data_IF_821544952621
#
_entry.id   IF_821544952621
#
_cell.length_a   1.000
_cell.length_b   1.000
_cell.length_c   1.000
_cell.angle_alpha   90.00
_cell.angle_beta   90.00
_cell.angle_gamma   90.00
#
_symmetry.space_group_name_H-M   'P 1'
#
loop_
_entity.id
_entity.type
_entity.pdbx_description
1 polymer ?
#
# COMPACT_ATOMS: atom_id res chain seq x y z
N UNK A 1 12.67 -9.78 -8.88
CA UNK A 1 12.45 -8.65 -10.13
C UNK A 1 12.21 -9.59 -11.16
N UNK A 2 11.06 -8.71 -11.96
CA UNK A 2 10.35 -9.76 -12.80
C UNK A 2 11.36 -10.04 -14.17
N UNK A 3 12.56 -9.63 -14.30
CA UNK A 3 13.64 -10.59 -15.43
C UNK A 3 14.45 -10.48 -14.77
N UNK A 4 14.68 -11.33 -13.70
CA UNK A 4 16.01 -11.04 -13.26
C UNK A 4 16.19 -12.12 -13.95
N UNK A 5 16.13 -12.87 -14.44
CA UNK A 5 16.77 -14.99 -15.12
C UNK A 5 17.10 -14.43 -16.44
N UNK A 6 16.17 -13.53 -17.10
CA UNK A 6 16.06 -13.19 -18.67
C UNK A 6 17.66 -12.51 -18.41
N UNK A 7 17.73 -11.22 -17.82
CA UNK A 7 19.19 -10.49 -17.31
C UNK A 7 20.36 -11.33 -17.43
N UNK A 8 20.29 -12.54 -16.39
CA UNK A 8 20.96 -13.34 -16.04
C UNK A 8 22.05 -13.90 -17.49
N UNK A 9 21.16 -14.23 -17.85
CA UNK A 9 21.14 -15.09 -19.33
C UNK A 9 22.17 -14.65 -20.29
N UNK A 10 21.14 -12.81 -20.33
CA UNK A 10 22.17 -11.74 -21.33
C UNK A 10 23.44 -11.64 -20.80
N UNK A 11 23.57 -11.60 -19.32
CA UNK A 11 24.74 -11.03 -18.57
C UNK A 11 26.15 -11.93 -18.94
N UNK A 12 25.72 -13.71 -18.99
CA UNK A 12 26.63 -14.48 -19.42
C UNK A 12 27.26 -14.31 -20.74
N UNK A 13 26.09 -14.09 -21.94
CA UNK A 13 26.75 -14.05 -22.95
C UNK A 13 27.08 -12.74 -23.65
N UNK A 14 27.09 -11.96 -22.60
CA UNK A 14 27.95 -10.06 -22.71
C UNK A 14 29.64 -10.13 -22.25
N UNK A 15 29.71 -9.08 -22.65
CA UNK A 15 31.23 -8.79 -22.11
C UNK A 15 31.14 -7.63 -21.57
N UNK A 16 29.81 -6.76 -22.12
CA UNK A 16 29.92 -4.99 -21.71
C UNK A 16 29.05 -5.16 -20.41
N UNK A 17 29.04 -4.26 -19.29
CA UNK A 17 28.05 -4.12 -18.29
C UNK A 17 26.76 -4.06 -18.82
N UNK A 18 25.88 -5.20 -17.85
CA UNK A 18 23.91 -4.89 -17.74
C UNK A 18 23.21 -4.78 -16.99
N UNK A 19 22.31 -3.85 -16.98
CA UNK A 19 21.75 -3.17 -16.23
C UNK A 19 20.24 -4.20 -15.99
N UNK A 20 19.66 -4.28 -15.09
CA UNK A 20 19.06 -4.92 -14.50
C UNK A 20 17.84 -4.00 -14.32
N UNK A 21 16.37 -4.38 -14.66
CA UNK A 21 15.18 -3.09 -14.58
C UNK A 21 14.28 -3.99 -14.53
N UNK A 22 12.94 -3.45 -13.86
CA UNK A 22 11.83 -3.86 -14.01
C UNK A 22 11.63 -4.91 -12.18
N UNK A 23 10.23 -4.44 -11.69
CA UNK A 23 9.79 -4.97 -9.94
C UNK A 23 11.20 -5.11 -9.84
N UNK A 24 12.23 -4.14 -9.38
CA UNK A 24 13.36 -4.07 -8.19
C UNK A 24 12.55 -2.99 -6.97
N UNK A 25 12.23 -3.71 -6.08
CA UNK A 25 11.37 -2.57 -5.26
C UNK A 25 12.07 -2.18 -3.97
N UNK A 26 12.73 -3.10 -3.14
CA UNK A 26 13.60 -3.03 -2.41
C UNK A 26 15.01 -2.90 -2.36
N UNK A 27 15.91 -2.38 -1.25
CA UNK A 27 17.46 -2.50 -1.67
C UNK A 27 18.02 -3.95 -1.28
N UNK A 28 17.44 -4.69 -0.43
CA UNK A 28 17.58 -6.03 -0.58
C UNK A 28 17.39 -6.70 -1.63
N UNK A 29 16.42 -6.39 -2.97
CA UNK A 29 16.39 -7.34 -3.88
C UNK A 29 17.55 -6.71 -4.96
N UNK A 30 17.88 -5.45 -4.55
CA UNK A 30 18.91 -4.92 -5.77
C UNK A 30 20.50 -5.54 -5.36
N UNK A 31 20.37 -5.32 -3.92
CA UNK A 31 21.99 -6.10 -3.28
C UNK A 31 22.04 -7.66 -3.63
N UNK A 32 20.69 -8.69 -4.14
CA UNK A 32 20.48 -9.59 -3.98
C UNK A 32 21.08 -10.07 -5.57
N UNK A 33 20.82 -9.12 -6.30
CA UNK A 33 20.73 -9.42 -8.14
C UNK A 33 22.43 -8.77 -8.30
N UNK A 34 23.03 -7.81 -7.64
CA UNK A 34 24.42 -7.72 -7.90
C UNK A 34 24.94 -8.37 -7.03
N UNK A 35 24.97 -8.85 -6.09
CA UNK A 35 26.22 -10.24 -5.22
C UNK A 35 25.83 -11.51 -5.80
N UNK A 36 24.94 -11.53 -6.63
CA UNK A 36 24.66 -12.98 -7.34
C UNK A 36 25.46 -13.27 -8.94
N UNK A 37 25.45 -11.87 -9.25
CA UNK A 37 26.24 -11.43 -10.53
C UNK A 37 25.27 -11.38 -11.48
N UNK A 38 24.21 -11.61 -11.42
CA UNK A 38 22.94 -11.68 -12.38
C UNK A 38 23.03 -10.49 -13.69
N UNK A 39 23.43 -9.07 -12.44
CA UNK A 39 23.54 -7.62 -13.55
C UNK A 39 24.72 -7.00 -12.91
N UNK A 40 25.64 -5.95 -13.49
CA UNK A 40 26.64 -5.19 -13.04
C UNK A 40 25.63 -4.26 -12.50
N UNK A 41 24.61 -3.54 -12.47
CA UNK A 41 23.68 -2.31 -12.60
C UNK A 41 22.60 -3.09 -12.27
N UNK A 42 21.89 -1.84 -11.23
CA UNK A 42 20.49 -2.30 -11.30
C UNK A 42 19.62 -0.29 -11.66
N UNK A 43 18.77 -0.78 -12.33
CA UNK A 43 17.69 0.49 -12.79
C UNK A 43 16.50 0.56 -11.71
N UNK A 44 15.92 1.55 -11.30
CA UNK A 44 14.42 1.41 -10.61
C UNK A 44 13.76 3.34 -11.19
N UNK A 45 12.83 3.35 -11.43
CA UNK A 45 11.91 4.28 -11.61
C UNK A 45 10.48 4.71 -11.37
N UNK A 46 9.93 3.92 -10.89
CA UNK A 46 8.62 3.38 -10.13
C UNK A 46 8.64 3.70 -8.44
N UNK A 47 9.74 2.93 -8.09
CA UNK A 47 10.24 3.26 -6.48
C UNK A 47 10.76 4.14 -5.95
N UNK A 48 11.64 5.22 -7.54
CA UNK A 48 12.02 6.38 -6.49
C UNK A 48 10.58 7.67 -7.01
N UNK A 49 9.91 6.94 -7.62
CA UNK A 49 8.65 8.04 -7.71
C UNK A 49 7.82 7.80 -6.15
N UNK A 50 7.69 6.51 -5.65
CA UNK A 50 7.21 5.96 -4.04
C UNK A 50 7.90 7.00 -3.67
N UNK A 51 9.43 6.72 -2.90
CA UNK A 51 10.59 7.09 -2.08
C UNK A 51 11.48 7.63 -3.09
N UNK A 52 11.93 8.92 -3.29
CA UNK A 52 12.98 9.78 -4.03
C UNK A 52 14.03 9.65 -3.10
N UNK A 53 13.98 9.84 -1.58
CA UNK A 53 15.20 9.11 -0.81
C UNK A 53 15.41 7.92 -0.93
N UNK A 54 14.91 7.06 -1.45
CA UNK A 54 15.19 5.46 -1.13
C UNK A 54 16.33 5.05 -0.98
N UNK A 55 17.46 5.21 -1.98
CA UNK A 55 18.87 5.26 -2.22
C UNK A 55 19.59 5.29 -0.87
N UNK A 56 19.36 7.05 -0.39
CA UNK A 56 19.78 7.71 0.65
C UNK A 56 19.70 6.85 2.14
N UNK A 57 18.38 6.49 1.88
CA UNK A 57 17.28 5.84 3.11
C UNK A 57 18.76 4.19 3.73
N UNK A 58 18.32 3.58 2.06
CA UNK A 58 18.99 2.44 2.17
C UNK A 58 20.99 2.13 2.80
N UNK A 59 21.46 3.30 2.07
CA UNK A 59 22.61 4.24 2.48
C UNK A 59 23.11 4.28 3.88
N UNK A 60 21.86 4.41 4.69
CA UNK A 60 21.96 5.36 5.98
C UNK A 60 21.53 3.87 6.79
N UNK A 61 21.15 2.60 6.02
CA UNK A 61 20.55 1.78 6.85
C UNK A 61 19.52 1.87 7.38
N UNK A 62 18.71 2.35 6.84
CA UNK A 62 16.91 2.69 7.34
C UNK A 62 16.32 2.25 6.55
N UNK A 63 16.18 0.78 6.09
CA UNK A 63 14.70 0.34 4.75
C UNK A 63 13.81 0.38 5.26
N UNK A 64 13.54 0.39 6.92
CA UNK A 64 12.01 0.67 7.48
C UNK A 64 11.59 2.11 6.84
N UNK A 65 12.15 3.00 6.64
CA UNK A 65 11.77 4.62 6.58
C UNK A 65 11.80 4.68 5.20
N UNK A 66 11.68 3.18 4.30
CA UNK A 66 11.37 3.51 2.95
C UNK A 66 9.81 3.22 2.16
N UNK A 67 9.06 4.31 1.69
CA UNK A 67 7.94 4.25 1.47
C UNK A 67 7.91 3.28 0.09
N UNK A 68 7.71 2.03 0.04
CA UNK A 68 8.17 1.09 -1.22
C UNK A 68 7.00 1.38 -2.33
N UNK A 69 7.39 1.39 -3.21
CA UNK A 69 5.92 1.17 -4.46
C UNK A 69 5.27 -0.05 -4.36
N UNK A 70 4.25 -0.40 -4.44
CA UNK A 70 3.32 -0.99 -4.54
C UNK A 70 2.54 -1.54 -5.89
N UNK A 71 3.49 -1.51 -6.55
CA UNK A 71 3.20 -1.94 -7.93
C UNK A 71 1.86 -1.47 -8.68
N UNK A 72 1.00 -0.55 -8.17
CA UNK A 72 -0.43 -0.20 -8.76
C UNK A 72 -0.57 0.03 -9.83
N UNK A 73 0.40 0.46 -10.40
CA UNK A 73 0.77 1.14 -11.85
C UNK A 73 -0.88 2.76 -12.30
N UNK A 74 -1.35 2.64 -11.54
CA UNK A 74 -2.85 3.89 -11.32
C UNK A 74 -2.20 5.47 -11.12
N UNK A 75 -1.56 5.65 -10.94
CA UNK A 75 -1.13 6.95 -11.06
C UNK A 75 -0.18 7.87 -11.72
N UNK A 76 0.76 6.38 -12.18
CA UNK A 76 2.10 6.55 -12.49
C UNK A 76 1.91 6.49 -14.09
N UNK A 77 1.75 4.77 -14.32
CA UNK A 77 1.54 4.34 -16.07
C UNK A 77 0.05 4.82 -16.53
N UNK A 78 -0.92 4.79 -15.92
CA UNK A 78 -1.88 5.19 -16.10
C UNK A 78 -2.28 6.74 -16.59
N UNK A 79 -1.67 7.06 -15.65
CA UNK A 79 -1.32 8.67 -15.99
C UNK A 79 -0.54 9.02 -17.46
N UNK A 80 0.81 8.21 -17.60
CA UNK A 80 1.45 8.60 -18.41
C UNK A 80 1.06 7.85 -20.00
N UNK A 81 0.17 7.05 -20.03
CA UNK A 81 -0.38 6.24 -21.38
C UNK A 81 -1.25 6.95 -21.67
N UNK A 82 -2.20 7.95 -20.47
CA UNK A 82 -3.06 8.57 -20.93
C UNK A 82 -2.80 10.49 -21.25
N UNK A 83 -1.46 10.41 -21.22
CA UNK A 83 -1.03 11.79 -21.67
C UNK A 83 -1.25 12.69 -20.30
N UNK A 84 -1.22 12.07 -18.88
CA UNK A 84 -1.50 13.08 -18.07
C UNK A 84 0.10 13.42 -17.30
N UNK A 85 0.08 14.11 -16.42
CA UNK A 85 0.98 14.23 -15.21
C UNK A 85 1.06 13.28 -14.59
N UNK A 86 2.14 12.63 -14.49
CA UNK A 86 2.45 11.57 -13.79
C UNK A 86 2.47 11.78 -12.09
N UNK A 87 1.78 11.19 -11.24
CA UNK A 87 2.46 10.95 -9.82
C UNK A 87 2.31 9.76 -8.82
N UNK A 88 2.49 9.91 -8.08
CA UNK A 88 1.94 8.30 -7.30
C UNK A 88 1.30 8.40 -6.29
N UNK A 89 0.43 7.14 -6.41
CA UNK A 89 -0.52 6.47 -5.27
C UNK A 89 -0.09 7.13 -3.85
N UNK A 90 1.43 5.96 -3.48
CA UNK A 90 1.64 6.24 -1.88
C UNK A 90 2.62 7.47 -1.81
N UNK A 91 2.39 7.90 -2.50
CA UNK A 91 3.84 9.50 -2.38
C UNK A 91 2.68 10.72 -3.50
N UNK A 92 1.88 11.37 -3.08
CA UNK A 92 0.86 12.07 -3.71
C UNK A 92 2.01 13.58 -4.14
N UNK A 93 3.19 13.96 -3.57
CA UNK A 93 4.09 15.08 -4.40
C UNK A 93 5.08 14.46 -5.66
N UNK A 94 4.80 13.09 -5.75
CA UNK A 94 5.70 12.32 -6.90
C UNK A 94 5.11 13.34 -8.14
N UNK A 95 6.01 14.38 -9.00
CA UNK A 95 5.74 15.23 -9.74
C UNK A 95 4.92 16.30 -9.55
N UNK A 96 4.85 16.40 -8.31
CA UNK A 96 4.49 17.94 -7.67
C UNK A 96 5.15 18.33 -6.37
N UNK A 97 6.35 18.26 -6.56
CA UNK A 97 6.94 18.82 -5.12
C UNK A 97 7.07 20.37 -5.05
N UNK A 98 7.28 21.08 -6.24
CA UNK A 98 7.65 22.49 -5.78
C UNK A 98 5.37 23.11 -5.78
N UNK A 99 4.13 21.99 -5.65
CA UNK A 99 2.90 22.35 -5.31
C UNK A 99 2.45 22.12 -4.01
N UNK A 100 3.05 21.43 -3.66
CA UNK A 100 2.66 20.26 -2.49
C UNK A 100 4.01 20.23 -1.34
N UNK A 101 4.28 21.55 -0.62
CA UNK A 101 5.29 21.55 0.08
C UNK A 101 4.89 21.53 1.59
N UNK A 102 5.09 20.50 2.44
CA UNK A 102 4.56 20.54 3.47
C UNK A 102 5.71 21.02 4.63
N UNK A 103 5.70 22.36 4.55
CA UNK A 103 6.49 23.53 5.64
C UNK A 103 5.89 23.67 6.85
N UNK A 104 6.85 23.45 7.73
CA UNK A 104 6.79 23.74 8.78
C UNK A 104 4.93 24.59 9.53
N UNK A 105 4.08 24.00 10.69
CA UNK A 105 3.85 25.16 10.59
C UNK A 105 4.30 26.02 11.25
N UNK A 106 3.08 27.36 11.30
CA UNK A 106 3.36 28.61 11.54
C UNK A 106 2.90 28.76 13.41
N UNK A 107 1.82 28.18 13.46
CA UNK A 107 1.29 27.66 14.89
C UNK A 107 1.30 25.90 15.09
N UNK A 108 1.33 26.06 15.94
CA UNK A 108 1.05 24.41 16.73
C UNK A 108 -0.43 24.55 17.23
N UNK A 109 -0.88 23.70 16.71
CA UNK A 109 -2.47 22.80 16.39
C UNK A 109 -2.67 21.65 17.72
N UNK A 110 -3.54 21.20 18.27
CA UNK A 110 -3.74 19.92 18.90
C UNK A 110 -4.50 19.41 17.70
N UNK A 111 -4.68 18.54 16.64
CA UNK A 111 -4.78 17.58 15.47
C UNK A 111 -5.70 16.35 16.55
N UNK A 112 -6.92 16.21 16.25
CA UNK A 112 -7.35 14.90 16.24
C UNK A 112 -7.87 14.36 15.21
N UNK A 113 -7.50 13.04 14.78
CA UNK A 113 -7.70 12.22 13.24
C UNK A 113 -8.51 10.87 13.36
N UNK A 114 -9.80 11.06 12.85
CA UNK A 114 -10.60 9.54 13.56
C UNK A 114 -10.53 9.13 12.41
N UNK A 115 -9.86 7.68 12.41
CA UNK A 115 -9.94 6.52 11.64
C UNK A 115 -8.64 6.82 11.05
N UNK A 116 -8.07 5.49 11.15
CA UNK A 116 -6.64 4.71 10.73
C UNK A 116 -6.07 4.17 9.31
N UNK A 117 -7.22 4.51 8.72
CA UNK A 117 -7.21 4.06 7.22
C UNK A 117 -6.18 5.38 6.43
N UNK A 118 -6.18 4.74 4.79
CA UNK A 118 -4.79 5.26 4.38
C UNK A 118 -4.89 6.87 4.30
N UNK A 119 -5.95 7.48 4.45
CA UNK A 119 -6.09 8.72 4.43
C UNK A 119 -5.94 9.29 5.89
N UNK A 120 -6.68 8.99 6.87
CA UNK A 120 -5.93 9.41 8.46
C UNK A 120 -4.32 9.35 8.52
N UNK A 121 -3.37 7.82 8.24
CA UNK A 121 -2.65 7.58 8.22
C UNK A 121 -1.61 8.71 7.74
N UNK A 122 -2.11 9.49 6.13
CA UNK A 122 -1.59 10.48 5.71
C UNK A 122 -1.46 11.37 6.96
N UNK A 123 -2.87 12.25 6.63
CA UNK A 123 -3.24 12.76 7.55
C UNK A 123 -2.23 13.39 8.89
N UNK A 124 -2.40 11.72 9.43
CA UNK A 124 -1.89 12.41 11.03
C UNK A 124 -0.17 12.20 10.66
N UNK A 125 0.36 11.71 9.73
CA UNK A 125 1.73 11.71 10.43
C UNK A 125 2.59 13.31 9.11
N UNK A 126 1.75 13.58 8.21
CA UNK A 126 2.17 14.94 7.61
C UNK A 126 2.00 15.81 8.76
N UNK A 127 0.75 16.05 9.16
CA UNK A 127 0.36 17.26 10.45
C UNK A 127 1.32 16.82 11.33
N UNK A 128 1.83 15.67 11.90
CA UNK A 128 3.11 15.80 12.45
C UNK A 128 4.26 16.26 12.37
N UNK A 129 4.44 15.55 11.14
CA UNK A 129 5.49 16.23 10.51
C UNK A 129 5.68 18.02 10.50
N UNK A 130 4.64 18.29 10.49
CA UNK A 130 4.81 19.80 10.24
C UNK A 130 4.55 20.49 11.78
N UNK A 131 4.31 19.95 12.46
CA UNK A 131 4.81 20.28 13.77
C UNK A 131 3.67 20.18 15.05
N UNK A 132 2.52 19.91 14.26
CA UNK A 132 1.36 19.89 14.95
C UNK A 132 1.67 18.70 16.26
N UNK A 133 0.56 18.63 17.25
CA UNK A 133 0.14 17.67 18.30
C UNK A 133 -0.95 16.89 17.40
N UNK A 134 -0.80 15.44 17.15
CA UNK A 134 -1.71 14.88 16.89
C UNK A 134 -1.96 13.44 17.34
N UNK A 135 -3.31 13.37 17.39
CA UNK A 135 -3.87 12.30 18.27
C UNK A 135 -4.72 11.43 16.86
N UNK A 136 -4.13 10.17 16.97
CA UNK A 136 -5.08 9.44 15.90
C UNK A 136 -6.08 8.16 16.24
N UNK A 137 -7.01 8.58 16.48
CA UNK A 137 -8.15 7.78 16.84
C UNK A 137 -8.67 6.54 15.90
N UNK A 138 -8.70 4.95 16.13
CA UNK A 138 -8.69 3.57 15.62
C UNK A 138 -9.73 2.74 16.13
N UNK A 139 -10.86 2.82 15.74
CA UNK A 139 -11.75 1.77 16.39
C UNK A 139 -11.74 0.04 16.52
N UNK A 140 -10.94 -0.24 15.58
CA UNK A 140 -10.41 -1.30 15.22
C UNK A 140 -8.78 -2.09 16.48
N UNK A 141 -7.94 -2.75 16.19
CA UNK A 141 -7.32 -3.05 17.01
C UNK A 141 -5.52 -3.29 16.22
N UNK A 142 -5.91 -2.49 15.13
CA UNK A 142 -4.79 -2.12 13.93
C UNK A 142 -5.08 -1.35 13.10
N UNK A 143 -4.18 -0.66 12.28
CA UNK A 143 -4.07 0.69 11.33
C UNK A 143 -4.27 -0.12 10.16
N UNK A 144 -4.45 0.72 9.34
CA UNK A 144 -4.56 0.29 7.88
C UNK A 144 -6.07 0.17 7.01
N UNK A 145 -7.01 0.07 7.59
CA UNK A 145 -8.60 -0.06 7.34
C UNK A 145 -8.52 -1.10 6.37
N UNK A 146 -9.34 -0.57 5.44
CA UNK A 146 -9.83 -1.50 3.87
C UNK A 146 -8.18 -1.60 3.15
N UNK A 147 -7.33 -1.15 3.63
CA UNK A 147 -6.16 -1.37 2.89
C UNK A 147 -5.57 -2.66 3.18
N UNK A 148 -6.01 -3.25 4.58
CA UNK A 148 -5.50 -4.74 5.04
C UNK A 148 -6.24 -5.60 4.07
N UNK A 149 -7.29 -5.23 3.73
CA UNK A 149 -8.23 -6.44 3.18
C UNK A 149 -7.60 -6.76 1.46
N UNK A 150 -7.52 -5.12 1.09
CA UNK A 150 -7.02 -5.67 -0.25
C UNK A 150 -5.44 -6.67 -0.43
N UNK A 151 -4.84 -6.52 0.97
CA UNK A 151 -3.16 -6.96 1.28
C UNK A 151 -3.75 -8.10 0.88
N UNK A 152 -4.69 -9.04 1.32
CA UNK A 152 -4.89 -10.30 1.11
C UNK A 152 -4.89 -11.25 -0.48
N UNK A 153 -5.54 -9.96 -1.00
CA UNK A 153 -5.74 -10.64 -2.14
C UNK A 153 -4.03 -11.10 -2.88
N UNK A 154 -4.27 -11.96 -3.81
CA UNK A 154 -3.49 -12.30 -4.48
C UNK A 154 -2.65 -11.75 -5.56
N UNK A 155 -1.56 -11.23 -5.15
CA UNK A 155 -0.30 -10.58 -6.76
C UNK A 155 -0.57 -9.07 -5.95
N UNK A 156 -1.33 -8.81 -4.39
CA UNK A 156 -0.97 -7.54 -4.05
C UNK A 156 -0.58 -7.56 -2.47
N UNK A 157 0.29 -8.48 -2.10
CA UNK A 157 1.03 -8.55 -0.94
C UNK A 157 1.87 -7.58 -0.61
N UNK A 158 2.68 -6.75 -1.62
CA UNK A 158 2.74 -5.50 -1.69
C UNK A 158 2.08 -4.35 -0.62
N UNK A 159 1.37 -4.40 -0.83
CA UNK A 159 0.23 -3.53 -0.13
C UNK A 159 0.65 -3.38 1.27
N UNK A 160 1.05 -4.32 2.06
CA UNK A 160 1.18 -4.19 3.29
C UNK A 160 2.58 -3.68 3.42
N UNK A 161 3.38 -3.32 2.75
CA UNK A 161 4.51 -2.36 2.49
C UNK A 161 3.96 -0.70 3.01
N UNK A 162 2.88 -0.35 2.74
CA UNK A 162 2.45 0.83 3.07
C UNK A 162 1.96 0.63 4.26
N UNK A 163 1.39 -0.24 4.66
CA UNK A 163 0.88 -0.29 6.36
C UNK A 163 2.14 -0.19 7.14
N UNK A 164 3.38 -0.89 7.01
CA UNK A 164 4.64 -1.09 7.51
C UNK A 164 5.14 0.86 7.42
N UNK A 165 5.27 1.02 6.28
CA UNK A 165 5.56 2.53 6.36
C UNK A 165 4.98 3.18 6.66
N UNK A 166 3.77 3.42 7.41
CA UNK A 166 2.93 4.29 8.42
C UNK A 166 3.26 3.73 9.50
N UNK A 167 3.13 2.45 9.77
CA UNK A 167 3.70 1.88 11.72
C UNK A 167 4.66 3.01 11.40
N UNK A 168 6.07 2.80 10.43
CA UNK A 168 7.20 3.56 11.05
C UNK A 168 7.05 5.28 10.91
N UNK A 169 6.40 6.08 10.19
CA UNK A 169 6.15 6.95 10.14
C UNK A 169 5.53 7.80 11.84
N UNK A 170 4.53 6.54 11.96
CA UNK A 170 3.88 7.29 13.05
C UNK A 170 4.34 7.41 14.54
N UNK A 171 5.41 6.33 14.22
CA UNK A 171 6.36 6.47 15.42
C UNK A 171 7.76 7.44 15.48
N UNK A 172 7.57 7.32 14.39
CA UNK A 172 8.95 8.56 13.58
C UNK A 172 8.40 10.18 14.13
N UNK A 173 7.07 10.36 13.81
CA UNK A 173 6.61 11.67 14.03
C UNK A 173 5.84 11.84 15.33
N UNK A 174 5.75 10.99 16.44
CA UNK A 174 5.16 11.20 17.23
C UNK A 174 3.91 11.29 17.46
N UNK A 175 2.90 10.72 16.62
CA UNK A 175 1.55 10.55 16.17
C UNK A 175 0.88 9.55 17.61
N UNK A 176 0.24 10.01 18.77
CA UNK A 176 -0.53 9.63 19.75
C UNK A 176 -1.64 8.85 19.25
N UNK A 177 -0.92 7.55 18.89
CA UNK A 177 -1.90 6.80 18.34
C UNK A 177 -3.18 5.86 19.43
N UNK A 178 -4.03 5.71 18.91
CA UNK A 178 -5.06 5.18 20.04
C UNK A 178 -6.11 3.97 19.02
N UNK A 179 -5.74 3.08 19.37
CA UNK A 179 -6.20 1.56 18.82
C UNK A 179 -7.54 0.88 20.08
N UNK A 180 -8.35 0.69 19.09
CA UNK A 180 -9.33 0.08 19.95
C UNK A 180 -10.44 0.98 20.29
N UNK A 181 -10.19 2.33 19.83
CA UNK A 181 -11.21 3.64 20.46
C UNK A 181 -11.79 4.13 19.67
N UNK A 182 -12.90 3.98 19.81
CA UNK A 182 -14.53 4.58 18.37
C UNK A 182 -14.69 6.06 19.60
N UNK A 183 -13.90 6.66 18.90
CA UNK A 183 -13.84 8.09 19.08
C UNK A 183 -15.72 8.40 19.14
N UNK A 184 -15.90 9.38 20.27
CA UNK A 184 -17.12 9.69 20.10
C UNK A 184 -16.78 11.48 20.14
N UNK A 185 -18.23 12.53 20.43
CA UNK A 185 -17.95 13.66 20.09
C UNK A 185 -17.08 14.12 21.36
N UNK A 186 -17.41 13.45 22.65
CA UNK A 186 -16.70 13.98 24.03
C UNK A 186 -15.13 13.69 23.98
N UNK A 187 -14.73 12.54 23.02
CA UNK A 187 -13.38 12.17 23.19
C UNK A 187 -12.72 13.49 22.09
N UNK A 188 -13.43 14.49 21.52
CA UNK A 188 -12.46 15.22 20.84
C UNK A 188 -12.57 16.40 21.19
N UNK A 189 -13.54 17.20 22.43
CA UNK A 189 -13.50 17.69 22.99
C UNK A 189 -11.76 18.32 23.45
N UNK A 190 -11.64 20.00 23.21
CA UNK A 190 -10.44 20.24 23.71
C UNK A 190 -9.34 20.45 22.40
N UNK A 191 -9.54 19.67 21.19
CA UNK A 191 -8.73 19.62 20.27
C UNK A 191 -9.06 20.94 19.01
N UNK A 192 -7.61 21.80 18.76
CA UNK A 192 -8.60 22.51 17.33
C UNK A 192 -8.77 22.33 16.68
N UNK A 193 -8.68 21.36 15.80
CA UNK A 193 -8.82 20.89 14.64
C UNK A 193 -9.31 19.16 14.53
N UNK A 194 -10.76 18.76 13.77
CA UNK A 194 -10.64 17.77 13.86
C UNK A 194 -10.98 17.09 12.08
N UNK A 195 -10.32 15.81 11.90
CA UNK A 195 -10.12 15.46 10.76
C UNK A 195 -10.96 13.96 10.85
N UNK A 196 -12.17 13.88 10.21
CA UNK A 196 -13.04 12.62 10.40
C UNK A 196 -12.38 11.98 8.72
N UNK A 197 -11.47 10.90 8.87
CA UNK A 197 -10.77 9.76 7.91
C UNK A 197 -11.62 8.33 8.23
N UNK A 198 -13.00 8.29 8.38
CA UNK A 198 -13.50 7.08 9.03
C UNK A 198 -14.07 6.15 7.76
N UNK A 199 -13.51 6.60 6.56
CA UNK A 199 -13.67 5.76 5.43
C UNK A 199 -15.16 5.42 5.07
N UNK A 200 -15.33 4.15 4.07
CA UNK A 200 -16.43 3.93 3.94
C UNK A 200 -17.08 2.44 4.44
N UNK A 201 -18.45 2.37 4.43
CA UNK A 201 -19.16 0.97 4.81
C UNK A 201 -19.33 0.19 3.53
N UNK A 202 -19.15 -1.09 3.56
CA UNK A 202 -19.83 -1.72 2.32
C UNK A 202 -21.60 -1.44 2.04
N UNK A 203 -21.87 -1.34 0.96
CA UNK A 203 -23.03 -1.51 0.49
C UNK A 203 -23.51 -2.73 0.36
N UNK A 204 -24.90 -2.96 1.36
CA UNK A 204 -25.67 -4.27 1.58
C UNK A 204 -26.69 -4.20 0.29
N UNK A 205 -26.81 -4.18 -0.61
CA UNK A 205 -28.15 -4.60 -1.53
C UNK A 205 -29.24 -4.80 -1.27
N UNK A 206 -30.43 -4.27 -1.40
CA UNK A 206 -31.90 -4.77 -0.82
C UNK A 206 -32.27 -6.02 -2.43
N UNK A 207 -31.56 -6.92 -1.68
CA UNK A 207 -32.23 -8.40 -2.83
C UNK A 207 -32.73 -9.12 -1.95
N UNK A 208 -33.96 -10.40 -2.51
CA UNK A 208 -34.29 -10.96 -1.97
C UNK A 208 -32.89 -12.22 -0.96
N UNK A 209 -33.40 -12.68 0.18
CA UNK A 209 -32.27 -13.34 0.81
C UNK A 209 -30.88 -12.96 0.78
N UNK A 210 -30.63 -11.49 1.00
CA UNK A 210 -29.49 -11.07 1.09
C UNK A 210 -29.15 -11.56 2.90
N UNK A 211 -30.02 -11.82 4.05
CA UNK A 211 -29.96 -11.69 5.31
C UNK A 211 -29.54 -13.35 5.20
N UNK A 212 -29.59 -14.23 4.56
CA UNK A 212 -29.46 -15.84 4.50
C UNK A 212 -28.23 -16.16 5.17
N UNK A 213 -27.79 -16.74 6.15
CA UNK A 213 -26.19 -17.26 6.57
C UNK A 213 -25.42 -17.15 5.85
N UNK A 214 -25.52 -17.78 4.93
CA UNK A 214 -24.62 -18.33 3.88
C UNK A 214 -24.18 -17.39 2.97
N UNK A 215 -24.95 -16.36 3.13
CA UNK A 215 -24.39 -14.72 2.30
C UNK A 215 -23.51 -13.82 3.21
N UNK A 216 -22.14 -13.99 2.92
CA UNK A 216 -20.67 -13.21 3.41
C UNK A 216 -20.61 -11.68 2.64
N UNK A 217 -20.15 -11.21 3.40
CA UNK A 217 -19.54 -9.90 2.85
C UNK A 217 -18.31 -10.14 2.35
N UNK A 218 -17.44 -9.39 1.58
CA UNK A 218 -16.18 -9.17 1.26
C UNK A 218 -15.45 -9.18 2.60
N UNK A 219 -16.04 -8.29 3.62
CA UNK A 219 -15.37 -8.17 4.86
C UNK A 219 -14.90 -9.08 5.53
N UNK A 220 -16.26 -10.00 6.00
CA UNK A 220 -16.38 -11.16 6.32
C UNK A 220 -15.49 -12.24 5.60
N UNK A 221 -15.43 -12.36 4.74
CA UNK A 221 -14.14 -13.28 3.59
C UNK A 221 -13.20 -13.02 3.73
N UNK A 222 -12.80 -12.20 3.58
CA UNK A 222 -11.05 -11.71 3.42
C UNK A 222 -10.65 -10.67 4.85
N UNK A 223 -11.26 -10.49 5.41
CA UNK A 223 -10.97 -10.21 6.96
C UNK A 223 -11.38 -10.94 7.95
N UNK A 224 -12.28 -11.53 7.84
CA UNK A 224 -12.94 -12.45 8.88
C UNK A 224 -12.17 -13.81 8.55
N UNK A 225 -11.81 -14.02 7.63
CA UNK A 225 -11.50 -15.79 7.04
C UNK A 225 -12.73 -16.33 7.17
N UNK A 226 -13.54 -16.44 7.29
CA UNK A 226 -14.98 -17.11 7.25
C UNK A 226 -15.00 -18.33 6.00
N UNK A 227 -15.11 -19.26 6.62
CA UNK A 227 -15.04 -20.25 5.54
C UNK A 227 -16.30 -20.38 4.48
N UNK A 228 -16.31 -20.92 3.46
CA UNK A 228 -16.72 -21.19 2.03
C UNK A 228 -16.48 -22.51 2.01
N UNK A 229 -17.99 -22.74 1.31
CA UNK A 229 -18.21 -24.35 0.16
C UNK A 229 -17.28 -24.13 -1.10
N UNK A 230 -17.47 -25.31 -1.51
CA UNK A 230 -16.83 -25.89 -2.94
C UNK A 230 -17.59 -24.89 -3.97
N UNK A 231 -18.74 -24.38 -3.73
CA UNK A 231 -19.86 -24.23 -4.71
C UNK A 231 -19.74 -23.07 -4.26
N UNK A 232 -19.28 -21.17 -4.86
CA UNK A 232 -19.82 -19.85 -4.54
C UNK A 232 -20.07 -18.97 -5.35
N UNK A 233 -21.33 -18.56 -5.46
CA UNK A 233 -21.97 -17.31 -6.33
C UNK A 233 -21.51 -16.16 -6.01
N UNK A 234 -20.46 -15.40 -6.61
CA UNK A 234 -19.97 -14.01 -6.23
C UNK A 234 -21.09 -13.04 -7.00
N UNK A 235 -22.08 -12.28 -6.34
CA UNK A 235 -22.88 -11.24 -6.66
C UNK A 235 -22.19 -10.01 -6.80
N UNK A 236 -21.84 -9.51 -8.50
CA UNK A 236 -21.23 -8.38 -8.44
C UNK A 236 -19.46 -8.27 -9.12
N UNK A 237 -19.37 -8.00 -10.15
CA UNK A 237 -18.23 -8.10 -11.43
C UNK A 237 -17.25 -6.93 -11.53
N UNK A 238 -17.37 -6.02 -10.15
CA UNK A 238 -16.84 -4.87 -10.21
C UNK A 238 -15.32 -5.54 -9.36
N UNK A 239 -14.45 -4.44 -9.28
CA UNK A 239 -13.03 -4.77 -9.09
C UNK A 239 -13.16 -6.09 -7.53
N UNK A 240 -13.66 -5.28 -6.22
CA UNK A 240 -13.75 -6.22 -5.32
C UNK A 240 -14.42 -7.55 -5.77
N UNK A 241 -16.00 -8.04 -6.84
CA UNK A 241 -16.22 -9.15 -6.87
C UNK A 241 -14.93 -9.85 -7.50
N UNK A 242 -13.99 -9.25 -8.70
CA UNK A 242 -12.79 -9.83 -9.36
C UNK A 242 -11.68 -9.95 -8.50
N UNK A 243 -11.67 -9.71 -7.26
CA UNK A 243 -10.52 -10.08 -5.79
C UNK A 243 -11.25 -10.74 -5.29
N UNK A 244 -11.96 -11.41 -4.90
CA UNK A 244 -12.92 -12.42 -4.51
C UNK A 244 -12.89 -13.45 -5.38
N UNK A 245 -13.12 -13.55 -6.46
CA UNK A 245 -12.87 -14.27 -7.41
C UNK A 245 -11.20 -15.00 -7.43
N UNK A 246 -10.91 -14.39 -7.23
CA UNK A 246 -8.74 -14.74 -7.40
C UNK A 246 -8.49 -15.01 -5.87
N UNK A 247 -8.91 -14.52 -5.01
CA UNK A 247 -8.80 -14.90 -3.44
C UNK A 247 -9.45 -15.95 -3.67
N UNK A 248 -10.83 -16.78 -4.23
CA UNK A 248 -11.16 -17.75 -4.18
C UNK A 248 -10.06 -19.05 -4.70
N UNK A 249 -9.96 -18.67 -5.91
CA UNK A 249 -9.30 -19.65 -6.66
C UNK A 249 -8.08 -19.23 -6.54
N UNK A 250 -6.95 -18.76 -6.10
CA UNK A 250 -5.39 -18.77 -6.16
C UNK A 250 -5.42 -19.91 -5.09
N UNK A 251 -4.36 -20.90 -6.51
CA UNK A 251 -3.11 -21.91 -5.87
C UNK A 251 -2.08 -21.54 -5.48
N UNK A 252 -1.82 -21.79 -4.03
CA UNK A 252 -0.81 -21.18 -3.94
C UNK A 252 0.86 -21.47 -4.17
N UNK A 253 0.91 -22.28 -4.68
CA UNK A 253 2.40 -23.19 -5.00
C UNK A 253 2.20 -23.49 -6.99
N UNK A 254 1.69 -22.47 -7.66
CA UNK A 254 1.63 -22.18 -9.20
C UNK A 254 3.36 -22.08 -9.46
N UNK A 255 4.16 -22.64 -10.29
CA UNK A 255 4.95 -21.65 -10.48
C UNK A 255 4.75 -21.19 -11.91
N UNK A 256 5.33 -19.71 -11.89
CA UNK A 256 5.30 -19.13 -13.21
C UNK A 256 5.07 -19.80 -14.32
N UNK A 257 6.30 -20.28 -14.17
CA UNK A 257 6.43 -21.43 -15.41
C UNK A 257 5.04 -22.69 -15.49
N UNK A 258 4.43 -22.93 -14.78
CA UNK A 258 3.44 -23.93 -15.18
C UNK A 258 2.36 -23.36 -14.98
N UNK A 259 2.20 -21.87 -14.41
CA UNK A 259 1.04 -20.87 -14.72
C UNK A 259 0.94 -20.69 -16.26
N UNK A 260 2.18 -20.48 -17.12
CA UNK A 260 2.47 -20.06 -18.63
C UNK A 260 1.96 -21.13 -19.37
N UNK A 261 2.36 -22.17 -18.48
CA UNK A 261 2.02 -23.16 -19.82
C UNK A 261 0.47 -24.06 -19.47
N UNK A 262 -0.16 -23.57 -18.66
CA UNK A 262 -1.78 -23.73 -18.67
C UNK A 262 -2.50 -22.77 -19.74
N UNK A 263 -1.66 -21.22 -20.31
CA UNK A 263 -2.65 -20.43 -20.31
C UNK A 263 -1.95 -20.46 -21.77
#
# INVERSE_FOLDING_TARGET
AAFREVTARIKRALKIPVVASNRINTPELAEEILASGDADLVSMARPLLADPELVNKAAAGKPEAINTCIACNQACLDHAFGMKRVSCLVNPRACHETELEYARAAQKKRVAVVGAGMAGLACATVAAARGHDVTLFEASDSVGGQFRLAAVVPGKEEFRETIRYFGYELERTGVKLKLGQRASAADLVGFDEVVIATGVVPRVPRIPGIDHPKVLTYAQLLGEKRPVGERVAVIGAGGIGIDVCEYLLHEPNISLKDWCAEW
#
